data_IF_877112167174
#
_entry.id   IF_877112167174
#
_cell.length_a   1.000
_cell.length_b   1.000
_cell.length_c   1.000
_cell.angle_alpha   90.00
_cell.angle_beta   90.00
_cell.angle_gamma   90.00
#
_symmetry.space_group_name_H-M   'P 1'
#
loop_
_entity.id
_entity.type
_entity.pdbx_description
1 polymer ?
#
# COMPACT_ATOMS: atom_id res chain seq x y z
N UNK A 1 3.76 3.24 25.44
CA UNK A 1 3.88 3.56 23.60
C UNK A 1 4.61 2.63 22.91
N UNK A 2 4.02 1.88 22.46
CA UNK A 2 4.45 0.50 21.75
C UNK A 2 5.07 1.46 20.56
N UNK A 3 6.30 1.48 20.65
CA UNK A 3 6.84 1.96 19.35
C UNK A 3 7.48 1.06 18.46
N UNK A 4 7.33 -0.17 18.64
CA UNK A 4 7.46 -1.86 17.68
C UNK A 4 6.69 -1.84 16.75
N UNK A 5 5.35 -1.69 16.79
CA UNK A 5 4.13 -1.95 16.07
C UNK A 5 3.46 -1.15 15.63
N UNK A 6 3.80 0.21 15.76
CA UNK A 6 3.67 1.30 15.12
C UNK A 6 4.09 1.71 13.56
N UNK A 7 4.91 1.60 13.55
CA UNK A 7 6.42 2.12 12.58
C UNK A 7 6.15 0.88 11.45
N UNK A 8 5.52 0.14 11.00
CA UNK A 8 5.17 -0.83 9.96
C UNK A 8 3.95 -0.27 9.63
N UNK A 9 3.02 0.09 10.20
CA UNK A 9 1.93 -0.03 9.77
C UNK A 9 1.80 2.14 9.22
N UNK A 10 2.25 2.81 10.16
CA UNK A 10 2.62 4.00 9.54
C UNK A 10 3.38 4.12 7.88
N UNK A 11 4.31 2.96 7.74
CA UNK A 11 5.04 3.03 6.43
C UNK A 11 3.65 2.83 5.29
N UNK A 12 3.30 1.49 5.79
CA UNK A 12 2.19 1.44 4.71
C UNK A 12 1.53 1.92 4.54
N UNK A 13 0.82 2.94 5.90
CA UNK A 13 -0.38 4.19 5.66
C UNK A 13 -0.18 5.09 4.39
N UNK A 14 1.14 5.53 4.65
CA UNK A 14 1.73 6.29 3.61
C UNK A 14 1.47 5.96 2.17
N UNK A 15 2.10 4.61 1.85
CA UNK A 15 1.58 3.65 0.50
C UNK A 15 0.56 3.79 0.43
N UNK A 16 -0.53 3.45 0.90
CA UNK A 16 -1.99 3.15 0.97
C UNK A 16 -3.20 4.21 1.19
N UNK A 17 -2.77 5.48 1.49
CA UNK A 17 -3.65 6.70 2.16
C UNK A 17 -3.86 7.75 0.44
N UNK A 18 -2.75 7.38 -0.06
CA UNK A 18 -2.82 8.29 -1.55
C UNK A 18 -3.23 7.71 -2.64
N UNK A 19 -3.51 6.05 -2.22
CA UNK A 19 -4.38 5.53 -3.65
C UNK A 19 -5.63 5.22 -3.25
N UNK A 20 -5.98 5.52 -2.14
CA UNK A 20 -7.34 5.39 -1.73
C UNK A 20 -8.41 6.42 -2.77
N UNK A 21 -8.03 7.97 -3.01
CA UNK A 21 -8.49 8.93 -3.37
C UNK A 21 -8.85 8.78 -5.25
N UNK A 22 -7.32 8.03 -5.27
CA UNK A 22 -6.83 8.34 -7.29
C UNK A 22 -7.59 6.45 -7.44
N UNK A 23 -8.05 5.65 -6.42
CA UNK A 23 -8.92 4.55 -6.55
C UNK A 23 -10.00 4.81 -6.61
N UNK A 24 -10.68 5.14 -6.02
CA UNK A 24 -12.00 6.27 -5.94
C UNK A 24 -12.37 7.06 -6.81
N UNK A 25 -11.76 7.38 -7.46
CA UNK A 25 -12.08 8.58 -8.72
C UNK A 25 -11.86 7.78 -9.90
N UNK A 26 -11.11 6.51 -9.91
CA UNK A 26 -10.98 5.94 -11.43
C UNK A 26 -12.27 4.72 -11.26
N UNK A 27 -12.54 4.54 -9.74
CA UNK A 27 -14.31 3.84 -9.75
C UNK A 27 -15.33 4.41 -9.64
N UNK A 28 -15.20 5.69 -9.58
CA UNK A 28 -16.42 6.55 -9.88
C UNK A 28 -16.28 6.38 -11.06
N UNK A 29 -15.49 6.07 -12.52
CA UNK A 29 -15.40 6.21 -13.87
C UNK A 29 -16.04 5.41 -13.88
N UNK A 30 -15.49 4.14 -13.98
CA UNK A 30 -15.72 2.35 -14.37
C UNK A 30 -14.28 2.07 -14.88
N UNK A 31 -13.10 2.91 -15.02
CA UNK A 31 -12.20 2.72 -15.16
C UNK A 31 -11.17 2.32 -14.16
N UNK A 32 -11.36 1.48 -13.30
CA UNK A 32 -10.39 1.17 -12.02
C UNK A 32 -10.01 -0.40 -12.72
N UNK A 33 -9.47 -0.44 -13.30
CA UNK A 33 -8.84 -1.88 -14.27
C UNK A 33 -8.20 -2.16 -12.93
N UNK A 34 -7.91 -3.59 -13.05
CA UNK A 34 -7.09 -5.15 -11.79
C UNK A 34 -5.32 -4.84 -12.38
N UNK A 35 -5.77 -4.05 -13.25
CA UNK A 35 -3.92 -3.79 -14.27
C UNK A 35 -3.67 -2.87 -13.53
N UNK A 36 -3.79 -1.50 -13.21
CA UNK A 36 -4.08 -0.59 -12.73
C UNK A 36 -3.45 -0.71 -11.18
N UNK A 37 -4.65 -1.65 -10.18
CA UNK A 37 -4.38 -1.55 -8.72
C UNK A 37 -2.98 -2.52 -8.83
N UNK A 38 -2.87 -3.83 -9.63
CA UNK A 38 -1.34 -4.64 -9.39
C UNK A 38 -0.48 -3.46 -9.49
N UNK A 39 -0.22 -2.97 -10.86
CA UNK A 39 0.89 -1.95 -11.41
C UNK A 39 0.93 -1.00 -10.25
N UNK A 40 0.38 -0.32 -9.28
CA UNK A 40 0.49 0.64 -8.28
C UNK A 40 0.98 -0.33 -7.14
N UNK A 41 0.27 -0.73 -6.43
CA UNK A 41 0.57 -2.26 -5.35
C UNK A 41 2.01 -3.41 -5.82
N UNK A 42 2.38 -3.41 -7.00
CA UNK A 42 3.59 -4.26 -7.25
C UNK A 42 5.38 -3.72 -6.89
N UNK A 43 4.93 -2.27 -6.46
CA UNK A 43 6.42 -1.95 -5.84
C UNK A 43 6.61 -2.03 -4.55
N UNK A 44 4.87 -1.84 -4.03
CA UNK A 44 5.21 -2.23 -2.40
C UNK A 44 5.30 -3.41 -2.07
N UNK A 45 4.55 -4.49 -2.76
CA UNK A 45 4.57 -6.01 -2.51
C UNK A 45 6.28 -6.51 -3.17
N UNK A 46 6.98 -5.88 -3.97
CA UNK A 46 8.39 -6.21 -4.59
C UNK A 46 9.26 -5.51 -3.20
N UNK A 47 9.22 -4.39 -2.87
CA UNK A 47 10.18 -3.69 -1.66
C UNK A 47 9.83 -4.28 -0.54
N UNK A 48 9.01 -5.22 -0.30
CA UNK A 48 8.38 -5.92 1.15
C UNK A 48 9.35 -7.05 1.06
N UNK A 49 8.83 -7.98 -0.05
CA UNK A 49 10.06 -9.48 -0.67
C UNK A 49 11.20 -8.94 -0.25
N UNK A 50 11.81 -7.96 -0.63
CA UNK A 50 13.08 -7.59 -0.37
C UNK A 50 13.79 -6.91 0.91
N UNK A 51 12.91 -7.21 2.02
CA UNK A 51 13.09 -7.02 2.73
C UNK A 51 13.53 -5.67 3.43
N UNK A 52 13.00 -4.46 2.05
CA UNK A 52 13.06 -3.13 2.20
C UNK A 52 12.18 -2.19 2.86
N UNK A 53 11.06 -2.64 2.87
CA UNK A 53 9.94 -2.27 3.54
C UNK A 53 9.32 -3.66 4.69
N UNK A 54 9.01 -3.37 5.65
CA UNK A 54 8.62 -4.06 7.21
C UNK A 54 7.16 -4.79 6.56
N UNK A 55 7.18 -5.85 6.55
CA UNK A 55 6.01 -6.60 6.44
C UNK A 55 5.18 -6.31 7.55
N UNK A 56 3.99 -6.10 6.81
CA UNK A 56 2.74 -5.20 7.96
C UNK A 56 1.86 -5.94 9.13
N UNK A 57 2.71 -7.57 8.74
CA UNK A 57 2.01 -8.54 9.27
C UNK A 57 3.37 -9.03 10.55
N UNK A 58 4.02 -8.74 10.40
CA UNK A 58 5.03 -9.26 11.43
C UNK A 58 4.80 -7.53 12.92
N UNK A 59 4.09 -8.42 13.57
CA UNK A 59 3.87 -7.58 14.71
C UNK A 59 4.83 -8.11 15.76
#
# INVERSE_FOLDING_TARGET
>A
MNEGGQRPIAVWAVLVVPFVPVAVSLWARDDLSIRFVVAYRFPAVVLTALGVLPAPWNV
#
